data_IF_499759091743
#
_entry.id   IF_499759091743
#
_cell.length_a   1.000
_cell.length_b   1.000
_cell.length_c   1.000
_cell.angle_alpha   90.00
_cell.angle_beta   90.00
_cell.angle_gamma   90.00
#
_symmetry.space_group_name_H-M   'P 1'
#
loop_
_entity.id
_entity.type
_entity.pdbx_description
1 polymer ?
#
# COMPACT_ATOMS: atom_id res chain seq x y z
N UNK A 1 2.78 53.70 15.09
CA UNK A 1 1.37 55.12 15.20
C UNK A 1 0.31 55.12 14.88
N UNK A 2 -0.78 54.73 15.78
CA UNK A 2 -2.19 54.72 15.27
C UNK A 2 -2.22 52.79 14.23
N UNK A 3 -3.29 52.40 14.05
CA UNK A 3 -3.92 51.98 15.61
C UNK A 3 -5.57 52.64 15.14
N UNK A 4 -6.56 51.64 14.60
CA UNK A 4 -7.90 51.24 15.19
C UNK A 4 -8.95 50.53 13.80
N UNK A 5 -9.13 49.23 14.70
CA UNK A 5 -10.50 48.91 14.40
C UNK A 5 -11.07 48.90 13.10
N UNK A 6 -11.29 47.14 12.30
CA UNK A 6 -12.31 46.86 12.29
C UNK A 6 -12.69 44.98 12.70
N UNK A 7 -13.52 44.64 13.55
CA UNK A 7 -14.20 43.97 14.45
C UNK A 7 -15.55 42.95 13.77
N UNK A 8 -15.51 42.37 13.37
CA UNK A 8 -17.25 41.12 13.20
C UNK A 8 -17.12 39.81 13.15
N UNK A 9 -17.09 39.58 15.11
CA UNK A 9 -18.38 38.99 15.37
C UNK A 9 -19.10 37.53 14.96
N UNK A 10 -18.34 36.87 15.80
CA UNK A 10 -19.20 35.39 15.94
C UNK A 10 -19.89 34.99 17.40
N UNK A 11 -20.94 34.78 17.52
CA UNK A 11 -21.03 34.91 18.94
C UNK A 11 -20.77 33.18 19.30
N UNK A 12 -20.30 32.93 20.73
CA UNK A 12 -20.24 31.75 21.35
C UNK A 12 -20.58 32.04 22.43
N UNK A 13 -21.76 31.49 22.76
CA UNK A 13 -22.52 31.36 24.17
C UNK A 13 -21.68 30.59 25.17
N UNK A 14 -21.25 31.23 26.49
CA UNK A 14 -21.23 30.51 28.00
C UNK A 14 -21.84 31.20 28.85
N UNK A 15 -22.37 30.29 29.34
CA UNK A 15 -23.23 30.52 30.80
C UNK A 15 -22.58 29.27 31.55
N UNK A 16 -21.67 29.13 33.10
CA UNK A 16 -21.69 30.06 33.84
C UNK A 16 -21.59 28.96 35.15
N UNK A 17 -20.38 29.30 35.68
CA UNK A 17 -19.73 28.39 37.45
C UNK A 17 -19.49 29.00 38.31
N UNK A 18 -20.21 29.23 39.31
CA UNK A 18 -19.95 30.31 40.54
C UNK A 18 -18.89 29.40 41.25
N UNK A 19 -18.24 29.90 41.67
CA UNK A 19 -17.41 29.50 43.40
C UNK A 19 -18.08 29.72 44.14
N UNK A 20 -18.10 28.20 45.52
CA UNK A 20 -17.94 28.35 46.82
C UNK A 20 -17.93 26.92 47.38
N UNK A 21 -16.30 26.93 48.10
CA UNK A 21 -15.89 27.18 49.58
C UNK A 21 -15.60 25.47 50.28
N UNK A 22 -14.98 25.42 50.70
CA UNK A 22 -14.33 24.15 51.85
C UNK A 22 -15.54 24.11 53.00
N UNK A 23 -15.70 23.34 53.26
CA UNK A 23 -15.73 22.87 54.67
C UNK A 23 -15.80 21.08 55.16
N UNK A 24 -14.74 21.48 56.48
CA UNK A 24 -14.27 19.97 56.41
C UNK A 24 -15.62 19.30 57.39
N UNK A 25 -15.73 18.06 56.83
CA UNK A 25 -16.97 16.85 58.33
C UNK A 25 -15.96 15.81 58.65
N UNK A 26 -16.08 15.78 59.93
CA UNK A 26 -15.14 14.96 60.97
C UNK A 26 -16.07 13.28 60.33
N UNK A 27 -14.93 12.52 60.81
CA UNK A 27 -14.92 11.19 60.56
C UNK A 27 -15.66 10.44 62.01
N UNK A 28 -16.97 9.88 61.55
CA UNK A 28 -17.78 9.16 62.16
C UNK A 28 -17.71 7.51 62.41
N UNK A 29 -16.73 6.71 62.89
CA UNK A 29 -16.42 5.20 63.04
C UNK A 29 -17.72 4.84 63.77
N UNK A 30 -18.40 3.92 62.89
CA UNK A 30 -19.42 3.16 62.95
C UNK A 30 -19.33 1.49 62.54
N UNK A 31 -18.49 1.03 63.50
CA UNK A 31 -17.85 -0.55 63.15
C UNK A 31 -19.30 -1.66 62.62
N UNK A 32 -18.97 -2.31 61.64
CA UNK A 32 -19.82 -3.41 60.84
C UNK A 32 -18.74 -4.50 60.58
N UNK A 33 -18.43 -5.16 61.19
CA UNK A 33 -17.44 -6.32 60.31
C UNK A 33 -18.66 -6.99 59.34
N UNK A 34 -18.47 -7.44 58.12
CA UNK A 34 -19.02 -8.02 57.28
C UNK A 34 -17.88 -8.63 56.39
N UNK A 35 -17.23 -10.04 57.32
CA UNK A 35 -17.16 -11.33 56.46
C UNK A 35 -16.14 -10.80 55.03
N UNK A 36 -14.96 -11.08 54.90
CA UNK A 36 -14.24 -11.50 53.97
C UNK A 36 -15.08 -12.67 52.79
N UNK A 37 -15.69 -12.16 51.31
CA UNK A 37 -15.65 -12.93 50.28
C UNK A 37 -15.66 -12.18 49.21
N UNK A 38 -15.24 -11.68 48.57
CA UNK A 38 -15.20 -10.69 47.20
C UNK A 38 -14.07 -10.63 46.26
N UNK A 39 -13.15 -11.99 46.55
CA UNK A 39 -11.80 -12.39 46.04
C UNK A 39 -12.29 -13.44 44.94
N UNK A 40 -11.90 -13.38 43.54
CA UNK A 40 -12.00 -13.98 42.42
C UNK A 40 -13.07 -14.26 41.09
N UNK A 41 -14.06 -13.03 41.23
CA UNK A 41 -14.94 -13.50 39.79
C UNK A 41 -15.11 -12.07 39.12
N UNK A 42 -14.02 -11.67 38.96
CA UNK A 42 -13.52 -10.96 37.29
C UNK A 42 -12.15 -11.60 36.64
N UNK A 43 -12.57 -12.68 36.25
CA UNK A 43 -11.62 -13.28 35.23
C UNK A 43 -12.30 -14.83 34.67
N UNK A 44 -13.21 -14.37 34.22
CA UNK A 44 -13.44 -15.42 32.79
C UNK A 44 -14.89 -14.32 31.76
N UNK A 45 -15.08 -13.95 31.30
CA UNK A 45 -15.55 -13.94 29.87
C UNK A 45 -14.55 -14.99 29.24
N UNK A 46 -15.43 -15.96 28.84
CA UNK A 46 -14.46 -16.75 28.12
C UNK A 46 -14.97 -16.15 26.69
N UNK A 47 -13.98 -15.38 26.24
CA UNK A 47 -13.27 -15.21 24.84
C UNK A 47 -13.55 -16.07 23.87
N UNK A 48 -14.95 -15.92 23.48
CA UNK A 48 -15.05 -17.24 22.10
C UNK A 48 -14.29 -17.13 21.18
N UNK A 49 -13.18 -18.14 20.97
CA UNK A 49 -12.25 -18.34 20.08
C UNK A 49 -12.74 -17.65 18.71
N UNK A 50 -11.80 -16.49 17.81
CA UNK A 50 -12.39 -15.88 16.63
C UNK A 50 -11.51 -16.76 15.53
N UNK A 51 -11.44 -17.51 15.13
CA UNK A 51 -10.55 -18.36 14.29
C UNK A 51 -11.33 -18.15 13.11
N UNK A 52 -10.26 -17.87 12.24
CA UNK A 52 -10.19 -17.33 10.63
C UNK A 52 -9.42 -18.51 10.18
N UNK A 53 -9.18 -18.87 8.93
CA UNK A 53 -8.52 -19.77 8.05
C UNK A 53 -7.72 -18.27 6.96
N UNK A 54 -6.66 -19.15 6.78
CA UNK A 54 -5.80 -18.49 5.62
C UNK A 54 -5.23 -19.85 4.98
N UNK A 55 -5.87 -19.82 3.66
CA UNK A 55 -5.14 -20.73 2.85
C UNK A 55 -3.81 -20.01 1.93
N UNK A 56 -2.93 -20.49 2.05
CA UNK A 56 -1.76 -19.69 1.64
C UNK A 56 -0.73 -20.29 0.76
N UNK A 57 -1.13 -20.11 -0.55
CA UNK A 57 0.10 -20.57 -1.82
C UNK A 57 1.55 -21.08 -0.84
N UNK A 58 1.81 -22.27 -1.21
CA UNK A 58 3.26 -22.61 -0.85
C UNK A 58 4.10 -23.60 -1.81
N UNK A 59 5.40 -23.19 -1.72
CA UNK A 59 6.37 -23.94 -3.25
C UNK A 59 7.79 -23.95 -2.25
N UNK A 60 8.73 -25.17 -2.62
CA UNK A 60 10.25 -25.02 -1.87
C UNK A 60 11.19 -25.24 -2.99
N UNK A 61 11.67 -24.28 -3.17
CA UNK A 61 12.46 -24.45 -4.65
C UNK A 61 13.88 -25.15 -4.32
N UNK A 62 14.37 -25.29 -2.93
CA UNK A 62 15.28 -26.84 -2.49
C UNK A 62 14.57 -28.47 -2.90
N UNK A 63 13.36 -28.55 -2.92
CA UNK A 63 12.49 -29.59 -2.84
C UNK A 63 11.71 -29.37 -4.39
N UNK A 64 12.00 -29.33 -5.70
CA UNK A 64 11.43 -28.90 -7.10
C UNK A 64 10.13 -30.16 -7.40
N UNK A 65 10.40 -31.15 -7.12
CA UNK A 65 9.86 -32.48 -7.17
C UNK A 65 8.05 -32.33 -6.48
N UNK A 66 8.09 -31.27 -5.23
CA UNK A 66 6.78 -31.05 -5.26
C UNK A 66 5.92 -30.18 -5.58
N UNK A 67 5.59 -30.32 -6.30
CA UNK A 67 4.00 -29.25 -6.92
C UNK A 67 3.82 -28.45 -5.83
N UNK A 68 3.31 -26.74 -6.72
CA UNK A 68 2.91 -25.79 -5.41
C UNK A 68 1.03 -26.41 -5.32
N UNK A 69 1.29 -25.99 -3.39
CA UNK A 69 0.01 -26.48 -2.86
C UNK A 69 -0.80 -24.97 -2.15
N UNK A 70 -1.99 -25.30 -1.93
CA UNK A 70 -2.15 -24.61 -1.11
C UNK A 70 -2.29 -25.05 0.52
N UNK A 71 -1.71 -24.50 1.76
CA UNK A 71 -1.64 -24.44 2.61
C UNK A 71 -2.56 -23.99 3.81
N UNK A 72 -3.40 -24.66 4.54
CA UNK A 72 -4.41 -23.80 5.35
C UNK A 72 -3.62 -23.62 7.14
N UNK A 73 -3.88 -22.38 7.64
CA UNK A 73 -3.79 -22.09 8.47
C UNK A 73 -4.72 -21.46 9.58
N UNK A 74 -5.28 -21.88 11.26
CA UNK A 74 -6.17 -20.89 11.74
C UNK A 74 -5.33 -20.27 12.41
N UNK A 75 -5.87 -18.73 12.88
CA UNK A 75 -5.57 -18.03 13.47
C UNK A 75 -6.93 -17.06 14.39
N UNK A 76 -6.76 -17.70 15.60
CA UNK A 76 -7.33 -16.27 16.60
C UNK A 76 -7.58 -15.50 16.41
N UNK A 77 -8.66 -14.52 15.35
CA UNK A 77 -8.45 -12.84 15.78
C UNK A 77 -8.29 -12.10 16.94
N UNK A 78 -8.48 -12.66 17.80
CA UNK A 78 -8.44 -12.06 19.37
C UNK A 78 -7.27 -11.56 19.66
N UNK A 79 -6.27 -12.78 19.10
CA UNK A 79 -4.82 -12.32 19.44
C UNK A 79 -4.54 -11.88 18.15
N UNK A 80 -4.35 -11.11 17.18
CA UNK A 80 -4.10 -11.14 15.85
C UNK A 80 -4.24 -9.54 15.30
N UNK A 81 -3.37 -8.92 14.78
CA UNK A 81 -3.33 -7.27 14.10
C UNK A 81 -4.52 -7.87 13.34
N UNK A 82 -5.18 -6.46 12.69
CA UNK A 82 -6.04 -5.84 11.81
C UNK A 82 -5.67 -6.69 10.24
N UNK A 83 -4.83 -6.21 9.97
CA UNK A 83 -3.99 -6.55 8.87
C UNK A 83 -3.93 -8.09 8.66
N UNK A 84 -4.19 -8.47 6.97
CA UNK A 84 -3.23 -9.90 6.84
C UNK A 84 -1.71 -10.12 6.73
N UNK A 85 -0.61 -9.12 6.68
CA UNK A 85 -0.05 -9.01 7.47
C UNK A 85 0.36 -9.62 8.51
N UNK A 86 -0.30 -9.29 9.61
CA UNK A 86 -0.16 -9.24 10.97
C UNK A 86 -0.44 -11.02 11.24
N UNK A 87 -1.85 -11.62 10.35
CA UNK A 87 -1.59 -12.86 10.43
C UNK A 87 -0.14 -13.74 9.64
N UNK A 88 0.03 -13.22 8.47
CA UNK A 88 1.11 -13.87 8.00
C UNK A 88 2.33 -14.00 9.17
N UNK A 89 2.81 -12.73 9.52
CA UNK A 89 4.09 -12.69 10.35
C UNK A 89 3.47 -14.06 11.56
N UNK A 90 2.31 -13.75 12.25
CA UNK A 90 1.89 -14.32 13.61
C UNK A 90 2.08 -16.18 12.90
N UNK A 91 1.15 -16.44 11.75
CA UNK A 91 1.65 -17.56 11.23
C UNK A 91 3.24 -18.16 11.05
N UNK A 92 3.84 -17.02 10.46
CA UNK A 92 5.49 -17.72 10.71
C UNK A 92 5.87 -17.50 12.05
N UNK A 93 6.14 -17.02 13.10
CA UNK A 93 6.99 -16.45 14.25
C UNK A 93 5.98 -18.21 15.27
N UNK A 94 4.59 -18.62 14.63
CA UNK A 94 4.47 -19.07 15.98
C UNK A 94 3.61 -20.48 15.37
N UNK A 95 3.39 -20.79 14.38
CA UNK A 95 2.93 -21.68 13.32
C UNK A 95 4.30 -22.72 12.54
N UNK A 96 4.23 -21.74 11.73
CA UNK A 96 5.40 -22.25 10.47
C UNK A 96 6.23 -21.14 10.39
N UNK A 97 7.93 -21.27 10.79
CA UNK A 97 9.03 -20.60 10.53
C UNK A 97 9.12 -20.55 8.95
N UNK A 98 8.84 -21.81 8.42
CA UNK A 98 9.87 -21.71 7.02
C UNK A 98 8.75 -21.11 5.82
N UNK A 99 7.40 -20.31 6.69
CA UNK A 99 6.29 -19.59 5.48
C UNK A 99 7.67 -18.60 4.76
N UNK A 100 7.75 -18.38 3.62
CA UNK A 100 8.56 -17.03 3.28
C UNK A 100 7.51 -16.04 2.65
N UNK A 101 7.98 -14.61 3.04
CA UNK A 101 7.55 -13.82 2.31
C UNK A 101 8.43 -12.39 2.28
N UNK A 102 7.88 -11.13 1.44
CA UNK A 102 8.73 -9.92 1.48
C UNK A 102 8.05 -8.89 2.54
N UNK A 103 8.34 -8.77 3.43
CA UNK A 103 8.01 -7.32 4.10
C UNK A 103 9.08 -6.45 4.82
N UNK A 104 8.54 -5.12 4.95
CA UNK A 104 9.62 -4.04 5.66
C UNK A 104 8.89 -3.08 6.51
N UNK A 105 8.11 -1.56 5.68
CA UNK A 105 7.54 -0.79 6.47
C UNK A 105 6.31 -0.69 6.98
N UNK A 106 5.73 -2.07 6.86
CA UNK A 106 4.33 -2.63 7.27
C UNK A 106 3.13 -1.00 7.89
N UNK A 107 3.50 -0.15 6.90
CA UNK A 107 2.46 0.99 6.78
C UNK A 107 2.40 1.47 5.47
N UNK A 108 2.61 0.50 3.94
CA UNK A 108 2.54 0.31 2.84
C UNK A 108 3.22 1.74 2.15
N UNK A 109 4.48 2.05 2.32
CA UNK A 109 5.23 3.15 1.85
C UNK A 109 6.21 2.61 1.17
N UNK A 110 7.08 1.18 1.30
CA UNK A 110 8.07 0.41 0.62
C UNK A 110 7.31 -0.15 -0.48
N UNK A 111 6.54 -1.10 -0.67
CA UNK A 111 5.78 -1.46 -1.52
C UNK A 111 6.02 -3.12 -0.75
N UNK A 112 7.38 -3.49 -0.16
CA UNK A 112 7.66 -5.15 -0.46
C UNK A 112 6.63 -6.23 0.19
N UNK A 113 5.68 -5.77 0.69
CA UNK A 113 4.43 -7.29 1.12
C UNK A 113 3.39 -6.99 -0.29
N UNK A 114 3.78 -6.50 -1.45
CA UNK A 114 2.74 -6.69 -2.44
C UNK A 114 2.38 -7.94 -2.70
N UNK A 115 1.22 -8.54 -3.02
CA UNK A 115 1.12 -10.49 -3.28
C UNK A 115 -0.36 -9.95 -3.46
N UNK A 116 -1.01 -11.25 -3.72
CA UNK A 116 -2.75 -11.15 -4.48
C UNK A 116 -3.63 -11.92 -3.45
N UNK A 117 -4.62 -11.10 -2.71
CA UNK A 117 -5.57 -11.21 -1.15
C UNK A 117 -6.96 -11.53 -2.03
N UNK A 118 -7.22 -12.55 -1.78
CA UNK A 118 -8.76 -12.68 -2.16
C UNK A 118 -9.19 -12.64 -3.70
N UNK A 119 -8.15 -12.96 -4.59
CA UNK A 119 -8.34 -12.20 -5.75
C UNK A 119 -7.82 -11.02 -6.58
N UNK A 120 -7.09 -10.11 -5.33
CA UNK A 120 -6.75 -9.00 -5.44
C UNK A 120 -5.77 -8.80 -4.96
N UNK A 121 -4.72 -7.89 -5.90
CA UNK A 121 -3.30 -7.33 -5.61
C UNK A 121 -3.29 -6.24 -4.81
N UNK A 122 -2.58 -6.18 -3.73
CA UNK A 122 -2.65 -5.43 -2.79
C UNK A 122 -1.06 -5.42 -1.89
N UNK A 123 -1.68 -4.48 -1.02
CA UNK A 123 -0.64 -4.56 0.18
C UNK A 123 -1.18 -5.45 1.47
N UNK A 124 -0.28 -6.68 1.61
CA UNK A 124 -0.61 -7.07 2.84
C UNK A 124 -0.98 -6.45 4.11
N UNK A 125 -0.21 -5.26 4.47
CA UNK A 125 0.06 -4.29 5.55
C UNK A 125 -1.15 -3.41 5.48
N UNK A 126 -1.74 -3.30 4.36
CA UNK A 126 -3.00 -2.29 4.17
C UNK A 126 -4.05 -3.39 4.13
N UNK A 127 -4.10 -4.40 3.76
CA UNK A 127 -5.18 -5.35 3.58
C UNK A 127 -6.03 -5.73 5.11
N UNK A 128 -7.08 -5.04 5.22
CA UNK A 128 -7.35 -5.49 6.40
C UNK A 128 -8.19 -7.09 6.12
N UNK A 129 -8.23 -7.74 7.88
CA UNK A 129 -8.66 -9.38 7.67
C UNK A 129 -10.06 -8.84 7.60
N UNK A 130 -10.62 -9.78 6.11
CA UNK A 130 -12.37 -9.60 5.97
C UNK A 130 -13.05 -10.29 7.22
N UNK A 131 -13.68 -9.20 7.80
CA UNK A 131 -14.32 -10.42 9.16
C UNK A 131 -15.27 -11.75 8.46
N UNK A 132 -16.60 -10.96 7.46
CA UNK A 132 -17.31 -11.71 7.34
C UNK A 132 -17.13 -13.06 6.15
N UNK A 133 -15.72 -13.36 5.63
CA UNK A 133 -15.08 -14.70 5.14
C UNK A 133 -14.54 -15.27 5.75
N UNK A 134 -14.77 -16.71 5.45
CA UNK A 134 -14.44 -17.75 6.46
C UNK A 134 -13.05 -18.34 6.12
N UNK A 135 -12.80 -17.83 5.02
CA UNK A 135 -10.87 -18.36 4.46
C UNK A 135 -10.84 -17.22 3.80
N UNK A 136 -9.34 -16.50 3.51
CA UNK A 136 -8.91 -15.82 2.95
C UNK A 136 -7.55 -16.67 2.50
N UNK A 137 -7.48 -16.28 0.94
CA UNK A 137 -6.37 -16.78 0.23
C UNK A 137 -5.44 -16.39 -0.77
N UNK A 138 -4.18 -16.59 -0.26
CA UNK A 138 -3.23 -15.72 -0.60
C UNK A 138 -2.81 -16.45 -1.36
N UNK A 139 -2.02 -15.61 -2.52
CA UNK A 139 -1.23 -16.03 -3.37
C UNK A 139 -0.30 -15.49 -3.70
N UNK A 140 1.04 -15.15 -4.31
CA UNK A 140 2.14 -14.85 -4.99
C UNK A 140 1.72 -13.48 -6.05
N UNK A 141 2.43 -12.66 -6.47
CA UNK A 141 1.89 -11.61 -7.35
C UNK A 141 1.57 -12.30 -8.74
N UNK A 142 0.59 -11.93 -9.37
CA UNK A 142 0.04 -13.20 -10.69
C UNK A 142 0.69 -13.19 -12.21
N UNK A 143 0.93 -14.32 -12.23
CA UNK A 143 1.93 -14.71 -13.40
C UNK A 143 3.20 -14.04 -13.78
N UNK A 144 3.64 -13.95 -12.58
CA UNK A 144 5.15 -14.05 -12.18
C UNK A 144 6.20 -15.06 -11.73
N UNK A 145 7.39 -15.51 -12.24
CA UNK A 145 8.38 -17.07 -11.58
C UNK A 145 8.94 -15.96 -10.23
N UNK A 146 7.53 -17.29 -9.12
CA UNK A 146 7.92 -17.48 -7.55
C UNK A 146 9.45 -18.12 -7.68
N UNK A 147 10.03 -17.07 -6.42
CA UNK A 147 11.11 -18.02 -6.05
C UNK A 147 10.84 -18.73 -4.83
N UNK A 148 10.07 -18.41 -3.58
CA UNK A 148 9.71 -19.34 -2.74
C UNK A 148 8.37 -18.67 -2.46
N UNK A 149 7.58 -19.48 -1.86
CA UNK A 149 6.30 -19.40 -1.32
C UNK A 149 5.75 -17.87 -1.70
N UNK A 150 5.38 -16.85 -1.18
CA UNK A 150 4.36 -15.91 -1.65
C UNK A 150 5.71 -14.59 -2.18
N UNK A 151 6.92 -15.41 -2.30
CA UNK A 151 8.22 -14.54 -3.04
C UNK A 151 8.53 -14.18 -4.39
N UNK A 152 7.54 -13.59 -5.41
CA UNK A 152 8.39 -13.43 -6.72
C UNK A 152 8.94 -13.01 -7.14
N UNK A 153 10.16 -13.26 -8.38
CA UNK A 153 10.62 -12.70 -9.16
C UNK A 153 10.91 -11.44 -9.40
N UNK A 154 10.71 -10.26 -8.87
CA UNK A 154 10.76 -8.55 -9.67
C UNK A 154 11.77 -8.08 -10.42
N UNK A 155 13.17 -9.00 -10.82
CA UNK A 155 14.17 -8.86 -11.77
C UNK A 155 13.80 -7.91 -12.92
N UNK A 156 12.57 -8.81 -13.87
CA UNK A 156 12.61 -8.61 -14.93
C UNK A 156 11.61 -6.50 -15.09
N UNK A 157 10.71 -6.70 -14.16
CA UNK A 157 9.94 -5.90 -13.60
C UNK A 157 11.14 -4.16 -13.35
N UNK A 158 11.98 -4.57 -12.33
CA UNK A 158 13.08 -3.73 -12.31
C UNK A 158 13.96 -3.43 -13.31
N UNK A 159 14.65 -4.23 -14.66
CA UNK A 159 15.20 -3.97 -15.68
C UNK A 159 14.45 -3.06 -16.76
N UNK A 160 12.46 -3.04 -16.82
CA UNK A 160 12.07 -2.27 -17.38
C UNK A 160 11.93 -0.85 -17.06
N UNK A 161 12.04 -0.94 -15.83
CA UNK A 161 11.83 0.45 -14.63
C UNK A 161 13.29 0.98 -15.24
N UNK A 162 14.69 0.40 -15.28
CA UNK A 162 15.58 0.94 -15.06
C UNK A 162 15.79 1.85 -17.14
N UNK A 163 15.26 0.84 -17.78
CA UNK A 163 15.49 1.02 -19.35
C UNK A 163 14.63 2.42 -19.80
N UNK A 164 13.77 2.98 -18.67
CA UNK A 164 13.08 4.10 -19.28
C UNK A 164 13.76 5.08 -18.66
N UNK A 165 15.12 4.65 -18.48
CA UNK A 165 15.80 5.76 -17.55
C UNK A 165 15.59 7.02 -16.52
N UNK A 166 15.07 6.82 -15.10
CA UNK A 166 13.87 7.28 -14.34
C UNK A 166 14.91 8.33 -13.52
N UNK A 167 15.90 9.06 -14.00
CA UNK A 167 16.12 9.75 -13.42
C UNK A 167 16.10 11.30 -14.33
N UNK A 168 16.68 12.42 -13.57
CA UNK A 168 16.26 14.03 -14.63
C UNK A 168 17.30 13.83 -15.52
N UNK A 169 17.52 14.41 -16.50
CA UNK A 169 18.39 14.78 -17.84
C UNK A 169 18.08 15.99 -18.21
N UNK A 170 18.76 17.12 -17.77
CA UNK A 170 19.07 18.11 -18.06
C UNK A 170 20.51 18.46 -18.90
N UNK A 171 20.24 19.43 -20.34
CA UNK A 171 21.32 19.49 -20.59
C UNK A 171 22.53 20.72 -19.76
N UNK A 172 21.86 21.86 -18.95
CA UNK A 172 22.96 22.27 -18.15
C UNK A 172 22.15 22.15 -16.85
N UNK A 173 23.31 21.58 -15.62
CA UNK A 173 23.02 21.71 -14.45
C UNK A 173 23.80 23.39 -13.41
N UNK A 174 22.36 24.11 -13.17
CA UNK A 174 22.87 25.30 -12.76
C UNK A 174 23.18 25.23 -11.15
N UNK A 175 24.49 26.17 -11.22
CA UNK A 175 24.86 26.31 -9.36
C UNK A 175 23.99 26.55 -8.40
N UNK A 176 22.71 26.99 -8.59
CA UNK A 176 21.65 27.01 -8.16
C UNK A 176 20.39 26.08 -8.31
N UNK A 177 19.16 25.97 -7.43
CA UNK A 177 17.97 24.79 -7.80
C UNK A 177 17.61 25.19 -9.24
N UNK A 178 17.24 24.54 -9.69
CA UNK A 178 16.33 24.39 -10.92
C UNK A 178 15.13 24.77 -11.08
N UNK A 179 14.32 26.00 -11.53
CA UNK A 179 13.59 26.55 -11.31
C UNK A 179 11.87 25.82 -11.69
N UNK A 180 11.22 25.67 -10.98
CA UNK A 180 9.85 25.19 -11.31
C UNK A 180 8.54 26.02 -10.95
N UNK A 181 7.63 26.23 -11.70
CA UNK A 181 6.21 26.85 -11.43
C UNK A 181 5.84 25.60 -10.52
N UNK A 182 4.85 26.11 -9.16
CA UNK A 182 3.40 25.22 -8.68
C UNK A 182 2.80 24.76 -9.57
N UNK A 183 2.49 25.14 -11.11
CA UNK A 183 1.45 24.87 -11.77
C UNK A 183 1.99 22.97 -12.30
N UNK A 184 3.73 23.62 -12.49
CA UNK A 184 4.29 22.23 -13.22
C UNK A 184 4.50 21.27 -12.44
N UNK A 185 4.95 21.64 -11.00
CA UNK A 185 4.99 20.38 -10.26
C UNK A 185 3.88 20.05 -9.67
N UNK A 186 2.50 20.59 -9.79
CA UNK A 186 1.13 20.06 -9.39
C UNK A 186 1.55 18.67 -10.65
N UNK A 187 1.75 18.82 -12.16
CA UNK A 187 1.16 17.73 -13.08
C UNK A 187 1.82 16.90 -12.71
N UNK A 188 2.57 16.57 -11.57
CA UNK A 188 3.67 15.53 -10.78
C UNK A 188 2.81 14.33 -9.87
N UNK A 189 2.02 15.44 -9.21
CA UNK A 189 0.80 14.91 -8.07
C UNK A 189 -0.10 13.49 -8.90
N UNK A 190 0.02 12.51 -7.84
CA UNK A 190 -0.99 11.08 -8.50
C UNK A 190 0.25 10.50 -9.40
N UNK A 191 1.91 11.13 -9.76
CA UNK A 191 2.74 9.94 -10.38
C UNK A 191 3.53 9.74 -9.58
N UNK A 192 4.27 10.88 -8.70
CA UNK A 192 5.81 10.40 -7.71
C UNK A 192 5.42 9.47 -6.82
N UNK A 193 3.89 9.65 -6.24
CA UNK A 193 3.93 8.84 -5.06
C UNK A 193 3.65 6.91 -5.53
N UNK A 194 4.14 6.57 -6.53
CA UNK A 194 4.05 5.65 -6.86
C UNK A 194 5.63 5.22 -5.88
N UNK A 195 5.07 3.36 -5.60
CA UNK A 195 6.06 2.62 -4.61
C UNK A 195 7.01 1.88 -5.09
N UNK A 196 6.32 1.50 -6.42
CA UNK A 196 7.11 0.19 -7.26
C UNK A 196 6.98 -0.62 -6.49
N UNK A 197 5.56 -0.98 -6.54
CA UNK A 197 5.31 -2.47 -5.71
C UNK A 197 4.66 -3.57 -6.66
N UNK A 198 4.37 -3.33 -7.96
CA UNK A 198 4.32 -4.14 -9.35
C UNK A 198 2.83 -4.48 -9.57
N UNK A 199 2.18 -4.19 -8.14
CA UNK A 199 0.73 -4.76 -7.91
C UNK A 199 -0.09 -4.32 -9.17
N UNK A 200 -0.08 -3.44 -9.90
CA UNK A 200 -0.85 -2.81 -11.11
C UNK A 200 -0.16 -3.45 -12.11
N UNK A 201 1.18 -4.04 -12.23
CA UNK A 201 1.64 -4.80 -13.33
C UNK A 201 1.39 -5.57 -13.90
N UNK A 202 1.32 -6.71 -12.25
CA UNK A 202 0.85 -7.79 -12.46
C UNK A 202 -0.39 -8.33 -11.95
N UNK A 203 -1.80 -7.13 -12.12
CA UNK A 203 -2.93 -7.45 -12.02
C UNK A 203 -3.14 -7.11 -13.71
N UNK A 204 -2.36 -6.98 -15.09
CA UNK A 204 -2.54 -5.88 -16.62
C UNK A 204 -2.63 -7.67 -17.12
N UNK A 205 -3.34 -8.29 -17.60
CA UNK A 205 -3.18 -9.17 -18.44
C UNK A 205 -2.62 -9.15 -19.62
N UNK A 206 -2.71 -7.55 -20.42
CA UNK A 206 -1.27 -7.21 -21.42
C UNK A 206 0.20 -8.00 -21.07
N UNK A 207 0.31 -7.30 -19.58
CA UNK A 207 1.49 -7.34 -19.09
C UNK A 207 1.83 -9.06 -19.07
N UNK A 208 0.94 -9.91 -18.41
CA UNK A 208 0.94 -11.40 -18.33
C UNK A 208 1.80 -12.23 -19.79
N UNK A 209 0.75 -11.54 -20.73
CA UNK A 209 1.19 -12.26 -21.97
C UNK A 209 1.99 -11.41 -22.73
N UNK A 210 2.65 -10.77 -22.78
CA UNK A 210 4.13 -9.64 -23.63
C UNK A 210 4.45 -9.06 -22.33
N UNK A 211 4.75 -9.50 -20.95
CA UNK A 211 5.73 -8.70 -20.30
C UNK A 211 7.58 -8.48 -21.09
N UNK A 212 8.00 -9.59 -21.84
CA UNK A 212 9.31 -9.52 -22.11
C UNK A 212 9.08 -8.14 -22.91
N UNK A 213 8.33 -7.67 -23.45
CA UNK A 213 8.74 -6.15 -24.58
C UNK A 213 7.45 -4.97 -23.91
N UNK A 214 6.55 -5.49 -23.42
CA UNK A 214 5.51 -4.42 -22.86
C UNK A 214 5.65 -4.18 -21.44
N UNK A 215 5.93 -2.65 -21.89
CA UNK A 215 6.73 -1.80 -20.30
C UNK A 215 5.75 -2.14 -18.91
N UNK A 216 4.29 -2.45 -19.00
CA UNK A 216 3.60 -2.50 -18.31
C UNK A 216 3.45 -0.80 -17.33
N UNK A 217 1.67 -0.90 -17.05
CA UNK A 217 1.06 -0.11 -16.24
C UNK A 217 2.75 1.02 -15.49
N UNK A 218 3.06 0.53 -14.18
CA UNK A 218 3.97 0.99 -13.45
C UNK A 218 5.53 1.98 -14.05
N UNK A 219 5.94 1.11 -14.77
CA UNK A 219 6.79 1.69 -15.69
C UNK A 219 6.18 2.78 -16.88
N UNK A 220 5.32 2.64 -17.37
CA UNK A 220 4.85 3.59 -18.00
C UNK A 220 4.22 4.78 -17.68
N UNK A 221 3.31 4.90 -15.88
CA UNK A 221 3.62 5.95 -15.64
C UNK A 221 4.74 6.33 -14.99
N UNK A 222 5.63 5.80 -15.02
CA UNK A 222 7.37 6.52 -14.46
C UNK A 222 7.30 7.32 -15.93
N UNK A 223 7.61 6.44 -17.20
CA UNK A 223 7.72 7.05 -17.91
C UNK A 223 7.27 8.38 -18.69
N UNK A 224 5.98 8.33 -18.00
CA UNK A 224 4.81 9.26 -18.25
C UNK A 224 5.47 10.75 -16.84
N UNK A 225 5.91 10.25 -15.86
CA UNK A 225 6.27 11.23 -14.86
C UNK A 225 7.62 11.94 -15.50
N UNK A 226 8.32 11.34 -15.93
CA UNK A 226 9.93 12.38 -16.62
C UNK A 226 9.20 12.92 -18.14
N UNK A 227 8.60 12.29 -18.54
CA UNK A 227 7.98 13.09 -19.68
C UNK A 227 7.68 14.44 -19.67
N UNK A 228 6.99 14.92 -18.49
CA UNK A 228 6.16 15.83 -18.25
C UNK A 228 6.65 16.92 -17.36
N UNK A 229 7.67 16.15 -16.60
CA UNK A 229 8.78 16.93 -15.43
C UNK A 229 9.31 18.56 -16.57
N UNK A 230 8.61 19.80 -15.94
CA UNK A 230 9.49 20.86 -16.65
C UNK A 230 10.83 20.93 -16.62
N UNK A 231 11.43 20.42 -15.67
CA UNK A 231 12.66 20.42 -15.63
C UNK A 231 13.16 19.58 -16.81
N UNK A 232 12.78 18.26 -16.97
CA UNK A 232 13.92 17.76 -18.15
C UNK A 232 13.78 17.35 -19.45
N UNK A 233 14.86 17.78 -20.64
CA UNK A 233 14.99 18.08 -21.52
C UNK A 233 15.21 16.93 -22.60
N UNK A 234 15.20 15.64 -21.71
CA UNK A 234 15.09 14.48 -22.95
C UNK A 234 13.67 13.58 -23.09
N UNK A 235 12.20 14.50 -23.40
CA UNK A 235 10.83 14.55 -23.05
C UNK A 235 11.41 14.16 -24.54
N UNK A 236 11.95 14.70 -26.19
CA UNK A 236 11.49 13.69 -27.21
C UNK A 236 12.35 12.47 -27.35
N UNK A 237 13.50 11.93 -26.84
CA UNK A 237 14.19 10.68 -27.15
C UNK A 237 13.73 9.47 -25.56
N UNK A 238 12.58 10.31 -24.70
CA UNK A 238 11.64 9.52 -23.73
C UNK A 238 10.46 8.80 -25.09
N UNK A 239 9.79 9.93 -25.50
CA UNK A 239 8.31 9.58 -26.44
C UNK A 239 9.16 8.63 -27.27
N UNK A 240 10.34 8.69 -28.18
CA UNK A 240 11.25 7.52 -28.91
C UNK A 240 11.35 6.24 -28.86
N UNK A 241 11.55 6.31 -27.42
CA UNK A 241 11.83 5.02 -27.27
C UNK A 241 10.67 4.28 -27.17
N UNK A 242 9.52 4.90 -26.97
CA UNK A 242 8.26 4.07 -26.68
C UNK A 242 7.50 3.89 -28.08
N UNK A 243 7.79 4.57 -28.89
CA UNK A 243 7.36 4.41 -30.49
C UNK A 243 8.08 3.33 -31.22
N UNK A 244 7.24 1.76 -30.79
CA UNK A 244 7.24 0.89 -31.32
C UNK A 244 5.62 0.23 -30.69
N UNK A 245 5.66 -1.09 -31.35
CA UNK A 245 4.42 -1.90 -31.27
C UNK A 245 4.00 -2.33 -30.03
N UNK A 246 5.29 -2.68 -29.28
CA UNK A 246 5.06 -3.21 -27.87
C UNK A 246 5.36 -2.64 -26.90
N UNK A 247 6.47 -1.85 -26.30
CA UNK A 247 6.82 -1.05 -25.54
C UNK A 247 5.68 -0.21 -24.49
N UNK A 248 4.48 0.24 -24.86
CA UNK A 248 3.24 1.14 -25.01
C UNK A 248 2.15 0.71 -25.25
N UNK A 249 2.12 0.44 -26.53
CA UNK A 249 0.70 -0.13 -27.47
C UNK A 249 0.04 -1.49 -27.12
N UNK A 250 0.87 -2.30 -26.33
CA UNK A 250 0.27 -3.09 -26.07
C UNK A 250 -0.90 -2.89 -24.75
N UNK A 251 -0.96 -1.75 -24.13
CA UNK A 251 -2.47 -1.53 -23.39
C UNK A 251 -3.43 -1.03 -23.77
N UNK A 252 -5.04 -2.19 -24.00
CA UNK A 252 -5.64 -2.03 -23.99
C UNK A 252 -6.83 -1.63 -23.32
N UNK A 253 -6.34 -0.35 -22.70
CA UNK A 253 -7.49 0.04 -21.58
C UNK A 253 -8.59 -1.03 -20.64
N UNK A 254 -7.65 -2.01 -20.49
CA UNK A 254 -8.64 -2.80 -19.24
C UNK A 254 -8.74 -2.54 -18.08
N UNK A 255 -8.03 -1.28 -17.41
CA UNK A 255 -8.20 -0.19 -16.18
C UNK A 255 -7.56 -1.54 -14.81
N UNK A 256 -7.68 -2.94 -14.74
CA UNK A 256 -7.19 -3.24 -13.52
C UNK A 256 -5.87 -2.42 -13.18
N UNK A 257 -5.07 -2.10 -13.82
CA UNK A 257 -3.64 -1.13 -12.77
C UNK A 257 -4.30 -0.37 -11.73
N UNK A 258 -5.43 0.70 -12.12
CA UNK A 258 -5.75 1.52 -11.61
C UNK A 258 -6.71 0.92 -10.65
N UNK A 259 -7.52 0.32 -10.39
CA UNK A 259 -8.48 -0.56 -9.77
C UNK A 259 -8.09 -0.99 -8.59
N UNK A 260 -6.45 -2.02 -8.98
CA UNK A 260 -5.63 -2.43 -7.76
C UNK A 260 -4.38 -1.68 -7.24
N UNK A 261 -4.47 -0.04 -7.76
CA UNK A 261 -3.20 0.60 -7.29
C UNK A 261 -3.23 0.57 -5.62
N UNK A 262 -2.63 -0.21 -4.66
CA UNK A 262 -2.90 0.58 -3.21
C UNK A 262 -2.85 1.94 -2.65
N UNK A 263 -2.12 2.81 -3.69
CA UNK A 263 -1.93 4.44 -3.36
C UNK A 263 -3.06 4.82 -4.28
N UNK A 264 -4.02 4.57 -4.77
CA UNK A 264 -4.41 4.91 -5.71
C UNK A 264 -4.47 6.18 -6.48
N UNK A 265 -3.26 5.65 -7.19
CA UNK A 265 -2.44 5.99 -8.78
C UNK A 265 -3.33 6.02 -9.52
N UNK A 266 -3.45 6.56 -10.71
CA UNK A 266 -4.05 6.16 -11.57
C UNK A 266 -2.98 5.97 -13.33
N UNK A 267 -2.43 4.67 -13.45
CA UNK A 267 -1.32 4.04 -14.26
C UNK A 267 -2.24 4.44 -15.52
N UNK A 268 -3.39 3.87 -15.50
CA UNK A 268 -4.33 3.88 -16.84
C UNK A 268 -4.39 5.19 -18.04
N UNK A 269 -4.69 6.43 -16.75
CA UNK A 269 -4.87 7.69 -17.36
C UNK A 269 -3.46 8.00 -17.80
N UNK A 270 -2.38 7.70 -16.89
CA UNK A 270 -1.00 8.21 -17.41
C UNK A 270 -0.67 7.66 -18.85
N UNK A 271 -0.85 6.66 -19.30
CA UNK A 271 -0.57 5.65 -20.40
C UNK A 271 -1.50 6.08 -21.60
N UNK A 272 -2.82 6.92 -21.34
CA UNK A 272 -3.96 7.53 -21.92
C UNK A 272 -3.26 8.57 -22.51
N UNK A 273 -2.37 9.78 -21.35
CA UNK A 273 -2.00 10.89 -21.91
C UNK A 273 -0.47 10.33 -22.80
N UNK A 274 0.78 9.47 -22.09
CA UNK A 274 1.39 9.49 -23.27
C UNK A 274 0.70 9.04 -24.57
N UNK A 275 0.17 8.34 -24.67
CA UNK A 275 -0.35 7.76 -26.37
C UNK A 275 -1.10 9.33 -26.96
N UNK A 276 -1.82 10.43 -26.55
CA UNK A 276 -1.91 11.47 -26.82
C UNK A 276 -1.12 12.50 -27.03
N UNK A 277 -0.20 12.41 -26.37
CA UNK A 277 1.44 13.23 -26.47
C UNK A 277 1.84 12.70 -28.18
N UNK A 278 2.29 10.96 -28.05
CA UNK A 278 2.59 10.45 -28.85
C UNK A 278 1.84 10.95 -30.51
N UNK A 279 0.40 10.96 -30.36
CA UNK A 279 -0.04 11.32 -31.56
C UNK A 279 -0.60 12.78 -32.21
N UNK A 280 0.30 13.72 -31.30
CA UNK A 280 -0.27 15.08 -31.33
C UNK A 280 1.20 15.39 -31.93
N UNK A 281 2.40 14.66 -31.62
CA UNK A 281 3.66 15.10 -32.34
C UNK A 281 3.51 14.96 -33.92
#
# INVERSE_FOLDING_TARGET
MMLFRYLNKVPVDFLGVHKKSALHLRILITSRMISSAVSSEILSTSDKSNMKVFSIYRWNPEIPSIKPKMQKYEIDLNDTGPMVLDAIIKIKNEQDATLSFRRSCREGICGSCAMNIDGINTLACLSRIPVNSKEVKIYPLPHMYVIKDLVADLTHFYKQYKSIQPYLQNKEFPEKEIFQSQEDRKKLDGLYECILCACCSTSCPSYWWNSEEYLGPAVLMQAYRWIIDSRDDATQERKEKLQNSMSLYRCHTIMNCARTCPKGLNPGKAIAEIKKEMALD
#
